data_IF_638058164978
#
_entry.id   IF_638058164978
#
_cell.length_a   1.000
_cell.length_b   1.000
_cell.length_c   1.000
_cell.angle_alpha   90.00
_cell.angle_beta   90.00
_cell.angle_gamma   90.00
#
_symmetry.space_group_name_H-M   'P 1'
#
loop_
_entity.id
_entity.type
_entity.pdbx_description
1 polymer ?
#
# COMPACT_ATOMS: atom_id res chain seq x y z
N UNK A 1 4.72 -7.33 -15.86
CA UNK A 1 6.28 -6.27 -16.50
C UNK A 1 6.16 -5.93 -14.87
N UNK A 2 6.65 -6.65 -14.19
CA UNK A 2 7.66 -5.82 -12.79
C UNK A 2 8.20 -7.00 -11.88
N UNK A 3 9.27 -7.68 -13.03
CA UNK A 3 9.87 -8.96 -12.33
C UNK A 3 11.22 -8.59 -12.00
N UNK A 4 11.72 -7.48 -11.47
CA UNK A 4 13.24 -7.01 -11.93
C UNK A 4 13.96 -7.03 -11.07
N UNK A 5 13.25 -6.97 -9.49
CA UNK A 5 14.32 -7.44 -8.18
C UNK A 5 13.92 -8.65 -7.80
N UNK A 6 12.66 -8.86 -7.77
CA UNK A 6 11.90 -10.30 -6.80
C UNK A 6 10.87 -10.73 -8.24
N UNK A 7 11.66 -11.99 -9.24
CA UNK A 7 10.74 -12.29 -10.10
C UNK A 7 9.61 -13.21 -9.73
N UNK A 8 9.38 -13.35 -9.01
CA UNK A 8 8.11 -14.10 -8.48
C UNK A 8 7.11 -13.68 -7.85
N UNK A 9 7.22 -12.21 -7.10
CA UNK A 9 6.37 -11.34 -6.20
C UNK A 9 6.58 -9.87 -6.34
N UNK A 10 5.50 -9.80 -7.31
CA UNK A 10 5.23 -8.44 -7.63
C UNK A 10 4.83 -7.24 -6.91
N UNK A 11 4.42 -8.25 -5.45
CA UNK A 11 3.82 -6.84 -4.34
C UNK A 11 4.86 -6.39 -3.86
N UNK A 12 5.90 -7.13 -3.75
CA UNK A 12 7.29 -6.68 -2.77
C UNK A 12 7.82 -5.58 -3.85
N UNK A 13 8.04 -5.39 -4.95
CA UNK A 13 8.57 -5.00 -5.91
C UNK A 13 8.06 -3.83 -5.86
N UNK A 14 6.23 -3.50 -5.82
CA UNK A 14 5.80 -2.54 -6.08
C UNK A 14 5.65 -1.69 -4.78
N UNK A 15 5.62 -2.32 -3.47
CA UNK A 15 5.92 -1.78 -2.49
C UNK A 15 7.54 -1.15 -2.35
N UNK A 16 8.13 -1.66 -2.64
CA UNK A 16 9.44 -1.04 -2.72
C UNK A 16 9.60 0.40 -3.15
N UNK A 17 9.24 -0.20 -4.44
CA UNK A 17 9.18 1.15 -5.36
C UNK A 17 8.39 1.86 -4.70
N UNK A 18 6.95 2.14 -4.29
CA UNK A 18 6.26 2.99 -3.74
C UNK A 18 6.85 3.50 -2.68
N UNK A 19 7.82 2.75 -1.58
CA UNK A 19 8.12 3.10 -0.58
C UNK A 19 9.58 4.33 -0.61
N UNK A 20 10.13 3.72 -1.46
CA UNK A 20 11.15 5.11 -1.95
C UNK A 20 10.77 5.91 -2.50
N UNK A 21 9.44 6.06 -3.32
CA UNK A 21 9.13 6.79 -4.12
C UNK A 21 8.40 8.22 -2.79
N UNK A 22 7.71 7.66 -1.58
CA UNK A 22 7.28 8.31 -0.85
C UNK A 22 8.27 8.54 -0.01
N UNK A 23 9.65 8.03 0.10
CA UNK A 23 10.85 8.70 0.77
C UNK A 23 11.18 9.84 0.33
N UNK A 24 11.91 9.72 -1.13
CA UNK A 24 12.15 10.85 -2.17
C UNK A 24 11.04 11.87 -1.93
N UNK A 25 9.73 11.82 -2.00
CA UNK A 25 9.08 12.82 -1.54
C UNK A 25 8.75 13.98 -0.64
N UNK A 26 9.07 12.68 0.77
CA UNK A 26 8.89 13.71 2.20
C UNK A 26 10.39 14.24 2.35
N UNK A 27 11.67 13.57 1.57
CA UNK A 27 12.89 14.16 1.56
C UNK A 27 12.71 15.50 1.24
N UNK A 28 12.45 15.77 -0.58
CA UNK A 28 12.38 16.85 -1.07
C UNK A 28 11.32 17.81 -0.66
N UNK A 29 10.09 17.47 -0.23
CA UNK A 29 9.11 17.96 0.19
C UNK A 29 8.30 17.88 1.61
N UNK A 30 9.01 18.12 2.98
CA UNK A 30 8.67 18.29 4.12
C UNK A 30 7.47 18.26 4.64
N UNK A 31 6.51 19.46 3.99
CA UNK A 31 5.27 20.05 3.84
C UNK A 31 4.18 19.02 3.10
N UNK A 32 4.77 18.08 2.68
CA UNK A 32 3.76 16.87 2.15
C UNK A 32 3.58 15.40 3.10
N UNK A 33 4.55 15.22 4.09
CA UNK A 33 4.41 14.92 4.81
C UNK A 33 3.44 14.39 5.52
N UNK A 34 2.55 15.46 6.16
CA UNK A 34 0.88 14.87 6.84
C UNK A 34 0.10 14.56 5.65
N UNK A 35 0.48 14.86 4.64
CA UNK A 35 -0.44 14.66 3.10
C UNK A 35 -0.19 12.81 2.82
N UNK A 36 1.09 12.27 3.32
CA UNK A 36 1.64 11.23 2.82
C UNK A 36 0.98 10.23 4.24
N UNK A 37 1.20 10.67 4.84
CA UNK A 37 0.41 9.76 6.33
C UNK A 37 -1.11 9.76 5.89
N UNK A 38 -1.90 10.93 5.80
CA UNK A 38 -3.24 10.59 6.20
C UNK A 38 -3.77 10.05 4.43
N UNK A 39 -2.82 10.23 3.68
CA UNK A 39 -3.53 9.27 2.26
C UNK A 39 -3.00 7.98 2.49
N UNK A 40 -1.85 7.23 3.21
CA UNK A 40 -1.59 6.00 3.36
C UNK A 40 -2.55 5.58 4.54
N UNK A 41 -2.95 6.06 5.15
CA UNK A 41 -3.66 5.83 6.24
C UNK A 41 -5.34 5.28 5.73
N UNK A 42 -5.88 6.84 4.78
CA UNK A 42 -7.06 6.79 4.28
C UNK A 42 -7.23 5.49 3.39
N UNK A 43 -6.11 5.00 2.62
CA UNK A 43 -6.35 4.10 1.52
C UNK A 43 -5.96 2.78 2.56
N UNK A 44 -5.19 2.31 3.13
CA UNK A 44 -4.98 1.29 4.37
C UNK A 44 -6.38 1.09 4.56
N UNK A 45 -6.68 2.04 5.62
CA UNK A 45 -8.50 2.08 6.09
C UNK A 45 -9.51 1.39 4.93
N UNK A 46 -9.69 1.86 3.89
CA UNK A 46 -10.50 2.00 2.90
C UNK A 46 -9.85 0.15 2.30
N UNK A 47 -9.01 0.11 1.82
CA UNK A 47 -8.67 -1.31 1.67
C UNK A 47 -8.75 -2.60 2.93
N UNK A 48 -8.47 -2.30 3.88
CA UNK A 48 -8.67 -3.29 4.94
C UNK A 48 -10.78 -3.60 5.29
N UNK A 49 -11.53 -2.54 5.17
CA UNK A 49 -12.99 -2.34 5.18
C UNK A 49 -13.35 -3.19 3.86
N UNK A 50 -12.80 -2.98 2.82
CA UNK A 50 -13.10 -4.08 1.41
C UNK A 50 -12.96 -5.56 1.80
N UNK A 51 -11.76 -5.28 2.32
CA UNK A 51 -11.49 -6.91 3.10
C UNK A 51 -12.27 -7.59 3.85
N UNK A 52 -12.60 -6.74 5.06
CA UNK A 52 -14.01 -7.32 6.13
C UNK A 52 -14.40 -7.56 5.34
N UNK A 53 -15.56 -6.49 4.50
CA UNK A 53 -16.90 -6.80 3.11
C UNK A 53 -16.56 -8.07 2.46
N UNK A 54 -15.35 -8.20 1.76
CA UNK A 54 -15.79 -9.39 0.74
C UNK A 54 -15.48 -10.91 1.81
N UNK A 55 -14.56 -11.10 3.15
CA UNK A 55 -14.36 -12.16 3.86
C UNK A 55 -16.18 -11.97 4.61
N UNK A 56 -16.73 -11.29 4.52
CA UNK A 56 -18.20 -11.49 5.54
C UNK A 56 -19.36 -11.87 4.50
N UNK A 57 -19.42 -11.68 2.55
CA UNK A 57 -19.84 -12.33 1.72
C UNK A 57 -19.38 -13.54 1.49
N UNK A 58 -17.90 -13.69 1.25
CA UNK A 58 -17.48 -14.85 0.65
C UNK A 58 -16.49 -15.72 1.76
N UNK A 59 -17.20 -15.74 3.15
CA UNK A 59 -16.11 -16.87 3.78
C UNK A 59 -15.14 -17.15 3.67
N UNK A 60 -13.46 -17.61 4.14
CA UNK A 60 -12.49 -17.95 3.83
C UNK A 60 -11.67 -17.41 2.39
N UNK A 61 -12.28 -16.30 1.49
CA UNK A 61 -11.79 -16.22 0.39
C UNK A 61 -10.34 -15.80 0.77
N UNK A 62 -10.31 -14.34 1.63
CA UNK A 62 -9.16 -14.10 1.93
C UNK A 62 -7.96 -14.93 2.21
N UNK A 63 -7.86 -16.26 2.85
CA UNK A 63 -7.40 -17.78 3.33
C UNK A 63 -6.67 -18.25 1.79
N UNK A 64 -7.86 -18.40 1.07
CA UNK A 64 -7.76 -19.11 -0.22
C UNK A 64 -7.15 -18.73 -0.76
N UNK A 65 -6.96 -17.75 -1.39
CA UNK A 65 -6.21 -16.95 -2.65
C UNK A 65 -5.25 -16.08 -2.27
N UNK A 66 -5.03 -15.56 -0.77
CA UNK A 66 -3.92 -14.68 -0.71
C UNK A 66 -2.68 -15.10 0.29
N UNK A 67 -3.54 -16.04 0.73
CA UNK A 67 -2.09 -16.72 2.17
C UNK A 67 -1.41 -18.00 1.37
N UNK A 68 -1.89 -18.18 -0.07
CA UNK A 68 -1.50 -20.02 -0.83
C UNK A 68 -0.41 -19.14 -1.38
N UNK A 69 -0.27 -18.09 -1.57
CA UNK A 69 0.73 -17.46 -3.01
C UNK A 69 2.05 -16.73 -2.65
N UNK A 70 2.29 -18.05 -1.37
CA UNK A 70 4.07 -17.51 -1.02
C UNK A 70 4.17 -15.62 -0.16
N UNK A 71 3.00 -15.16 -0.01
CA UNK A 71 3.02 -14.19 0.95
C UNK A 71 3.12 -14.68 2.28
N UNK A 72 3.73 -13.58 3.07
CA UNK A 72 4.05 -13.84 4.31
C UNK A 72 2.87 -14.38 5.17
N UNK A 73 2.98 -15.43 5.95
CA UNK A 73 2.05 -16.11 7.31
C UNK A 73 1.96 -15.00 8.33
N UNK A 74 2.27 -13.93 8.07
CA UNK A 74 1.84 -13.16 9.25
C UNK A 74 0.30 -12.28 8.68
N UNK A 75 -0.82 -12.23 9.40
CA UNK A 75 -1.86 -12.03 9.30
C UNK A 75 -2.38 -11.29 10.01
N UNK A 76 -3.07 -10.06 10.03
CA UNK A 76 -4.08 -9.39 10.93
C UNK A 76 -5.68 -9.48 10.55
N UNK A 77 -6.60 -9.96 11.19
CA UNK A 77 -8.03 -10.39 11.16
C UNK A 77 -8.01 -11.12 9.60
N UNK A 78 -7.50 -12.18 9.50
CA UNK A 78 -6.94 -12.91 8.36
C UNK A 78 -6.91 -12.25 6.95
N UNK A 79 -6.13 -10.86 6.87
CA UNK A 79 -5.75 -10.29 5.95
C UNK A 79 -4.12 -10.43 6.25
N UNK A 80 -2.80 -10.88 5.22
CA UNK A 80 -1.97 -10.78 4.85
C UNK A 80 -1.52 -9.19 5.42
N UNK A 81 -0.50 -9.19 6.19
CA UNK A 81 0.35 -7.87 6.34
C UNK A 81 0.36 -7.12 5.53
N UNK A 82 1.33 -7.88 4.17
CA UNK A 82 2.06 -7.34 3.10
C UNK A 82 0.96 -6.47 2.81
N UNK A 83 -0.32 -6.85 2.81
CA UNK A 83 -1.73 -6.21 1.51
C UNK A 83 -1.74 -4.68 2.48
N UNK A 84 -1.60 -4.59 3.54
CA UNK A 84 -1.97 -3.86 4.25
C UNK A 84 -0.63 -2.66 3.90
N UNK A 85 0.51 -3.72 4.20
CA UNK A 85 1.68 -2.35 3.97
C UNK A 85 1.88 -1.96 2.04
N UNK A 86 1.56 -2.22 1.55
CA UNK A 86 1.10 -1.76 0.35
C UNK A 86 0.07 -1.05 0.21
N UNK A 87 -1.16 -1.39 0.91
CA UNK A 87 -2.14 0.08 0.92
C UNK A 87 -1.52 1.13 1.61
N UNK A 88 -0.73 0.95 2.65
CA UNK A 88 -0.31 2.23 3.32
C UNK A 88 0.48 2.98 2.33
N UNK A 89 2.04 2.09 2.18
CA UNK A 89 2.80 2.91 1.11
C UNK A 89 2.57 3.15 -0.49
N UNK A 90 1.35 2.49 -0.58
CA UNK A 90 1.09 2.85 -2.58
C UNK A 90 -0.05 3.91 -1.87
N UNK A 91 -0.93 4.23 -0.78
CA UNK A 91 -1.77 5.30 -0.64
C UNK A 91 -0.63 6.68 -0.24
N UNK A 92 -0.10 6.32 0.33
CA UNK A 92 0.87 7.43 0.78
C UNK A 92 1.84 7.92 -0.82
N UNK A 93 2.50 7.56 -1.35
CA UNK A 93 2.94 7.66 -2.81
C UNK A 93 2.18 8.14 -3.77
N UNK A 94 0.84 7.94 -3.77
CA UNK A 94 -0.24 7.95 -5.06
C UNK A 94 -1.18 9.53 -4.21
N UNK A 95 -1.10 9.66 -3.13
CA UNK A 95 -1.38 10.07 -2.74
C UNK A 95 -0.66 11.94 -2.56
N UNK A 96 0.65 11.90 -3.19
CA UNK A 96 1.60 13.30 -2.69
C UNK A 96 1.89 13.23 -3.69
N UNK A 97 2.13 12.03 -4.91
CA UNK A 97 2.84 12.12 -6.30
C UNK A 97 2.44 13.01 -7.32
N UNK A 98 1.08 13.79 -7.05
CA UNK A 98 0.37 15.10 -7.58
C UNK A 98 0.94 15.82 -7.64
N UNK A 99 0.66 16.46 -6.17
CA UNK A 99 1.27 17.71 -5.57
C UNK A 99 3.01 17.61 -5.94
N UNK A 100 3.42 16.50 -5.59
CA UNK A 100 5.08 16.61 -5.97
C UNK A 100 5.37 16.80 -7.82
N UNK A 101 4.11 16.14 -8.42
CA UNK A 101 5.20 16.65 -9.47
C UNK A 101 4.34 18.08 -10.24
N UNK A 102 3.12 18.76 -9.49
CA UNK A 102 2.42 19.55 -10.65
C UNK A 102 3.35 20.97 -9.25
N UNK A 103 3.70 20.77 -8.44
CA UNK A 103 4.69 21.46 -7.66
C UNK A 103 3.58 22.53 -6.47
N UNK A 104 2.27 21.97 -6.28
CA UNK A 104 1.34 22.75 -5.70
C UNK A 104 1.73 23.01 -4.10
N UNK A 105 1.73 23.57 -3.16
CA UNK A 105 1.97 23.57 -2.31
C UNK A 105 0.31 24.08 -1.24
N UNK A 106 0.20 22.89 -0.20
CA UNK A 106 -1.10 22.60 0.69
C UNK A 106 -1.06 23.99 1.22
N UNK A 107 -1.72 24.54 1.40
CA UNK A 107 -1.76 25.88 2.34
C UNK A 107 -2.48 25.96 3.70
#
# INVERSE_FOLDING_TARGET
MLQVLIPQYSIYNLTIASLIGALIISIKRPDLINQLFMGGFMFMLTYFLVFIAIEGIFPGYVDSSFVREGITKITIFKIPLQELLIAFVGGAYWSSIYEYARGYRIK
#
